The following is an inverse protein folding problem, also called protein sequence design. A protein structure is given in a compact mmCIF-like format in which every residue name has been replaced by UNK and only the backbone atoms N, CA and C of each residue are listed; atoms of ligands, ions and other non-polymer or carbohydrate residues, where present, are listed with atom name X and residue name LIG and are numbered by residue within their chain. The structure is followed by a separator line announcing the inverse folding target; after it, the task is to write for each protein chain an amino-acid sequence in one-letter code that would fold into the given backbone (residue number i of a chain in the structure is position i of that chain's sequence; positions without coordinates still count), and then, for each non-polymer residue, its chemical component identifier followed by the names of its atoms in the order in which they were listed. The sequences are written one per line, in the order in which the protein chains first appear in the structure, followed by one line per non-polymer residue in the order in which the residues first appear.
data_IF_660310459694
#
_entry.id   IF_660310459694
#
_cell.length_a   1.000
_cell.length_b   1.000
_cell.length_c   1.000
_cell.angle_alpha   90.00
_cell.angle_beta   90.00
_cell.angle_gamma   90.00
#
_symmetry.space_group_name_H-M   'P 1'
#
loop_
_entity.id
_entity.type
_entity.pdbx_description
1 polymer ?
#
# COMPACT_ATOMS: atom_id res chain seq x y z
N UNK A 1 -36.94 -20.05 -27.61
CA UNK A 1 -36.82 -19.38 -26.11
C UNK A 1 -36.58 -20.04 -24.87
N UNK A 2 -36.20 -21.22 -24.85
CA UNK A 2 -35.86 -22.54 -23.81
C UNK A 2 -34.71 -22.47 -23.28
N UNK A 3 -33.49 -22.00 -24.72
CA UNK A 3 -32.10 -21.67 -23.98
C UNK A 3 -32.26 -20.40 -23.97
N UNK A 4 -32.36 -19.46 -23.98
CA UNK A 4 -32.23 -17.89 -23.23
C UNK A 4 -32.72 -18.04 -21.87
N UNK A 5 -33.97 -19.08 -21.81
CA UNK A 5 -34.75 -19.19 -20.20
C UNK A 5 -33.26 -19.95 -19.15
N UNK A 6 -32.90 -20.72 -19.45
CA UNK A 6 -31.67 -21.71 -19.22
C UNK A 6 -30.82 -20.86 -18.97
N UNK A 7 -30.06 -20.01 -19.94
CA UNK A 7 -29.11 -19.41 -19.68
C UNK A 7 -29.25 -18.01 -18.47
N UNK A 8 -30.25 -17.65 -18.60
CA UNK A 8 -31.09 -16.52 -17.10
C UNK A 8 -30.90 -17.25 -15.92
N UNK A 9 -31.59 -18.71 -15.89
CA UNK A 9 -31.27 -19.20 -14.41
C UNK A 9 -29.76 -19.24 -14.04
N UNK A 10 -29.27 -19.95 -15.16
CA UNK A 10 -27.80 -20.32 -14.69
C UNK A 10 -27.28 -19.21 -14.34
N UNK A 11 -26.86 -17.75 -14.76
CA UNK A 11 -26.41 -16.37 -14.25
C UNK A 11 -26.46 -16.47 -13.50
N UNK A 12 -28.38 -16.50 -12.63
CA UNK A 12 -29.03 -16.15 -11.48
C UNK A 12 -28.90 -16.94 -10.47
N UNK A 13 -28.33 -18.65 -11.12
CA UNK A 13 -27.90 -19.07 -10.00
C UNK A 13 -26.68 -19.04 -9.70
N UNK A 14 -25.44 -18.72 -10.77
CA UNK A 14 -24.32 -18.18 -10.24
C UNK A 14 -24.21 -17.50 -9.86
N UNK A 15 -24.98 -16.03 -9.21
CA UNK A 15 -25.20 -14.86 -8.56
C UNK A 15 -25.47 -15.53 -7.00
N UNK A 16 -26.60 -16.19 -6.86
CA UNK A 16 -26.56 -16.47 -5.84
C UNK A 16 -25.51 -17.48 -5.13
N UNK A 17 -25.08 -18.29 -5.80
CA UNK A 17 -23.57 -19.27 -5.28
C UNK A 17 -22.57 -18.38 -5.00
N UNK A 18 -22.19 -17.50 -5.78
CA UNK A 18 -21.16 -16.13 -4.86
C UNK A 18 -21.57 -15.74 -4.15
N UNK A 19 -22.48 -14.95 -3.70
CA UNK A 19 -22.98 -14.69 -2.67
C UNK A 19 -23.39 -15.34 -1.19
N UNK A 20 -23.78 -16.31 -1.50
CA UNK A 20 -24.04 -17.56 -0.51
C UNK A 20 -22.33 -17.96 0.05
N UNK A 21 -21.36 -18.54 -0.75
CA UNK A 21 -19.87 -17.98 -0.16
C UNK A 21 -19.04 -16.93 -0.03
N UNK A 22 -19.55 -15.54 -0.32
CA UNK A 22 -18.77 -14.56 0.01
C UNK A 22 -19.42 -14.41 1.30
N UNK A 23 -20.75 -14.60 2.11
CA UNK A 23 -21.43 -14.95 3.59
C UNK A 23 -20.77 -15.57 4.24
N UNK A 24 -20.91 -16.73 3.52
CA UNK A 24 -19.77 -17.71 4.41
C UNK A 24 -18.61 -17.09 4.39
N UNK A 25 -18.31 -16.57 4.03
CA UNK A 25 -16.13 -16.47 4.39
C UNK A 25 -16.42 -15.47 5.55
N UNK A 26 -16.81 -14.71 4.71
CA UNK A 26 -17.62 -13.54 5.77
C UNK A 26 -18.00 -13.51 7.44
N UNK A 27 -18.76 -14.52 7.70
CA UNK A 27 -18.77 -15.32 8.22
C UNK A 27 -18.51 -16.29 9.74
N UNK A 28 -17.41 -16.85 8.66
CA UNK A 28 -15.97 -17.65 8.98
C UNK A 28 -14.97 -16.73 9.67
N UNK A 29 -15.14 -16.16 8.94
CA UNK A 29 -13.74 -14.69 9.48
C UNK A 29 -14.20 -14.10 11.01
N UNK A 30 -15.52 -13.55 11.12
CA UNK A 30 -16.10 -13.39 12.45
C UNK A 30 -15.71 -14.49 13.20
N UNK A 31 -16.68 -15.68 13.42
CA UNK A 31 -16.35 -16.51 14.25
C UNK A 31 -14.74 -17.05 14.56
N UNK A 32 -13.78 -16.87 13.67
CA UNK A 32 -12.67 -17.47 13.92
C UNK A 32 -11.94 -16.39 14.78
N UNK A 33 -11.92 -14.88 14.69
CA UNK A 33 -11.84 -13.81 15.27
C UNK A 33 -12.53 -13.84 16.63
N UNK A 34 -13.82 -14.23 17.10
CA UNK A 34 -14.31 -14.75 18.22
C UNK A 34 -13.64 -15.54 19.06
N UNK A 35 -13.25 -16.93 18.38
CA UNK A 35 -12.67 -18.11 19.15
C UNK A 35 -11.48 -17.48 19.40
N UNK A 36 -10.51 -16.71 18.50
CA UNK A 36 -9.11 -16.74 18.64
C UNK A 36 -9.22 -15.60 19.91
N UNK A 37 -10.00 -15.19 19.89
CA UNK A 37 -10.05 -13.58 21.27
C UNK A 37 -9.18 -12.61 20.78
N UNK A 38 -8.76 -11.93 19.44
CA UNK A 38 -8.07 -11.38 19.16
C UNK A 38 -8.65 -9.59 19.57
N UNK A 39 -7.95 -9.08 19.88
CA UNK A 39 -8.28 -7.61 20.08
C UNK A 39 -8.27 -6.64 18.38
N UNK A 40 -8.92 -5.88 18.61
CA UNK A 40 -8.60 -5.02 17.14
C UNK A 40 -7.03 -4.98 17.41
N UNK A 41 -6.52 -4.78 15.95
CA UNK A 41 -5.03 -4.69 15.72
C UNK A 41 -4.95 -3.03 16.46
N UNK A 42 -3.82 -3.49 17.17
CA UNK A 42 -3.59 -2.12 17.82
C UNK A 42 -2.44 -1.65 17.46
N UNK A 43 -0.85 -2.28 17.61
CA UNK A 43 0.09 -1.90 16.58
C UNK A 43 -0.03 -2.56 15.40
N UNK A 44 0.79 -1.92 14.52
CA UNK A 44 0.95 -2.28 13.27
C UNK A 44 2.20 -2.52 13.18
N UNK A 45 2.41 -3.61 12.14
CA UNK A 45 3.74 -4.47 11.61
C UNK A 45 4.74 -3.73 11.38
N UNK A 46 4.42 -2.26 10.51
CA UNK A 46 5.42 -1.11 10.49
C UNK A 46 6.00 -0.44 12.09
N UNK A 47 5.02 -0.37 12.96
CA UNK A 47 5.46 -0.24 14.21
C UNK A 47 6.73 -0.95 14.42
N UNK A 48 7.05 -2.36 14.66
CA UNK A 48 7.57 -2.94 15.08
C UNK A 48 8.91 -3.44 14.87
N UNK A 49 8.93 -3.10 13.37
CA UNK A 49 10.23 -3.72 12.69
C UNK A 49 11.74 -2.86 12.80
N UNK A 50 12.63 -3.86 13.04
CA UNK A 50 14.11 -3.39 12.57
C UNK A 50 14.73 -5.23 12.85
N UNK A 51 15.38 -5.17 11.88
CA UNK A 51 16.53 -6.15 11.13
C UNK A 51 15.68 -7.57 11.19
N UNK A 52 16.29 -8.61 10.30
CA UNK A 52 15.30 -9.15 9.44
C UNK A 52 15.15 -11.24 9.16
N UNK A 53 14.16 -11.34 8.52
CA UNK A 53 14.19 -13.04 7.88
C UNK A 53 13.48 -12.86 6.73
N UNK A 54 13.65 -14.13 5.74
CA UNK A 54 12.75 -14.63 4.55
C UNK A 54 12.20 -15.31 4.03
N UNK A 55 11.55 -15.16 3.14
CA UNK A 55 10.66 -15.76 2.37
C UNK A 55 9.60 -15.52 1.67
N UNK A 56 9.82 -15.59 0.15
CA UNK A 56 8.82 -15.18 -0.74
C UNK A 56 7.18 -15.89 -1.33
N UNK A 57 6.26 -15.22 -1.67
CA UNK A 57 5.22 -15.93 -2.64
C UNK A 57 4.64 -14.96 -3.70
N UNK A 58 4.56 -15.29 -4.94
CA UNK A 58 4.02 -14.64 -6.25
C UNK A 58 2.58 -14.17 -5.81
N UNK A 59 1.71 -13.17 -6.36
CA UNK A 59 0.73 -13.41 -7.49
C UNK A 59 0.08 -11.91 -8.16
N UNK A 60 -0.18 -11.58 -9.21
CA UNK A 60 -1.39 -11.28 -10.11
C UNK A 60 -1.99 -10.12 -9.38
N UNK A 61 -2.40 -8.65 -10.52
CA UNK A 61 -3.28 -7.55 -10.24
C UNK A 61 -4.68 -8.30 -10.68
N UNK A 62 -5.43 -7.78 -10.12
CA UNK A 62 -6.92 -8.75 -10.17
C UNK A 62 -8.01 -7.16 -11.24
N UNK A 63 -7.08 -6.75 -12.08
CA UNK A 63 -8.14 -6.24 -13.36
C UNK A 63 -7.43 -5.25 -14.31
N UNK A 64 -6.22 -6.11 -14.69
CA UNK A 64 -5.13 -6.01 -15.92
C UNK A 64 -5.02 -4.47 -16.43
N UNK A 65 -5.18 -3.32 -15.43
CA UNK A 65 -4.82 -2.30 -15.40
C UNK A 65 -3.33 -2.05 -14.96
N UNK A 66 -2.60 -1.35 -16.14
CA UNK A 66 -1.09 -0.68 -15.74
C UNK A 66 -1.01 0.00 -14.60
N UNK A 67 0.41 -0.23 -14.39
CA UNK A 67 1.32 0.04 -12.83
C UNK A 67 0.85 1.76 -12.96
N UNK A 68 0.90 2.54 -14.26
CA UNK A 68 1.15 3.48 -14.46
C UNK A 68 -0.44 4.36 -14.20
N UNK A 69 -1.25 3.58 -14.12
CA UNK A 69 -2.62 4.41 -13.83
C UNK A 69 -3.01 4.74 -12.74
N UNK A 70 -3.00 6.14 -12.26
CA UNK A 70 -3.92 6.65 -11.18
C UNK A 70 -4.78 5.86 -10.39
N UNK A 71 -5.99 5.62 -11.55
CA UNK A 71 -6.97 5.08 -10.62
C UNK A 71 -6.81 3.43 -10.50
N UNK A 72 -5.36 2.93 -10.86
CA UNK A 72 -4.85 1.67 -10.25
C UNK A 72 -4.63 1.72 -8.48
N UNK A 73 -4.06 2.92 -8.57
CA UNK A 73 -3.45 3.32 -7.03
C UNK A 73 -5.25 3.76 -6.19
N UNK A 74 -6.03 4.24 -6.64
CA UNK A 74 -7.09 4.51 -5.83
C UNK A 74 -7.49 3.38 -5.20
N UNK A 75 -8.11 2.12 -6.89
CA UNK A 75 -8.08 1.00 -6.07
C UNK A 75 -7.93 0.28 -4.93
N UNK A 76 -6.60 0.46 -5.40
CA UNK A 76 -5.97 -0.25 -4.36
C UNK A 76 -5.17 0.28 -2.89
N UNK A 77 -5.65 1.44 -2.44
CA UNK A 77 -5.94 2.26 -1.26
C UNK A 77 -7.29 1.89 -1.13
N UNK A 78 -8.28 1.84 -1.24
CA UNK A 78 -9.01 1.97 -0.93
C UNK A 78 -9.54 0.00 -0.30
N UNK A 79 -8.55 -0.56 -0.67
CA UNK A 79 -8.57 -2.05 0.40
C UNK A 79 -8.48 -2.03 1.18
N UNK A 80 -9.29 -2.57 2.16
CA UNK A 80 -8.89 -2.63 4.23
C UNK A 80 -7.88 -2.79 3.97
N UNK A 81 -7.22 -2.09 5.17
CA UNK A 81 -6.11 -2.00 5.81
C UNK A 81 -4.44 -2.14 4.70
N UNK A 82 -5.23 -1.21 3.72
CA UNK A 82 -3.71 -1.24 2.90
C UNK A 82 -2.55 -0.56 3.36
N UNK A 83 -1.24 -0.61 3.05
CA UNK A 83 0.04 0.08 3.51
C UNK A 83 0.67 0.66 1.94
N UNK A 84 0.66 1.76 2.04
CA UNK A 84 1.49 2.52 1.06
C UNK A 84 2.63 2.73 1.35
N UNK A 85 3.91 2.21 1.40
CA UNK A 85 4.85 2.60 1.29
C UNK A 85 5.75 3.51 0.50
N UNK A 86 6.23 4.59 0.26
CA UNK A 86 6.81 6.00 -0.60
C UNK A 86 8.31 5.72 -0.35
N UNK A 87 9.06 5.62 -1.33
CA UNK A 87 10.05 6.46 -1.76
C UNK A 87 10.17 8.05 -1.85
N UNK A 88 10.95 8.10 -0.65
CA UNK A 88 10.44 9.99 -0.60
C UNK A 88 11.16 10.57 -1.32
N UNK A 89 12.45 10.36 -2.08
CA UNK A 89 13.63 11.10 -3.00
C UNK A 89 13.35 10.79 -4.28
N UNK A 90 12.75 9.56 -4.66
CA UNK A 90 12.66 9.28 -6.08
C UNK A 90 11.25 9.91 -6.32
N UNK A 91 10.12 9.83 -5.67
CA UNK A 91 9.00 10.44 -5.53
C UNK A 91 9.05 12.62 -5.99
N UNK A 92 9.72 12.49 -4.86
CA UNK A 92 9.81 14.49 -4.29
C UNK A 92 10.59 14.86 -5.08
N UNK A 93 11.77 14.16 -5.91
CA UNK A 93 12.51 14.88 -7.35
C UNK A 93 12.16 14.45 -8.23
N UNK A 94 11.33 13.72 -8.67
CA UNK A 94 9.97 13.10 -10.20
C UNK A 94 9.15 14.73 -9.92
N UNK A 95 8.55 15.04 -8.95
CA UNK A 95 7.73 15.87 -8.72
C UNK A 95 8.31 17.41 -9.02
N UNK A 96 9.16 17.77 -7.78
CA UNK A 96 9.56 18.60 -7.57
C UNK A 96 10.98 19.30 -7.78
N UNK A 97 11.24 18.85 -8.68
CA UNK A 97 13.15 18.70 -9.02
C UNK A 97 13.78 19.92 -9.06
N UNK A 98 13.57 20.81 -9.38
CA UNK A 98 14.36 22.55 -8.21
C UNK A 98 13.70 23.26 -7.22
N UNK A 99 12.93 22.20 -6.29
CA UNK A 99 12.90 22.84 -5.18
C UNK A 99 14.03 22.40 -4.08
N UNK A 100 14.34 23.16 -2.97
CA UNK A 100 15.52 22.40 -2.38
C UNK A 100 14.88 21.33 -1.26
N UNK A 101 15.56 20.37 -1.01
CA UNK A 101 15.53 19.03 -0.07
C UNK A 101 14.40 19.08 0.72
N UNK A 102 14.51 20.33 1.82
CA UNK A 102 13.47 20.25 2.75
C UNK A 102 12.04 20.51 2.32
N UNK A 103 12.13 21.78 1.12
CA UNK A 103 10.74 21.88 0.47
C UNK A 103 10.10 20.62 -0.34
N UNK A 104 11.17 19.98 -0.80
CA UNK A 104 10.07 18.75 -1.45
C UNK A 104 10.12 17.65 -0.61
N UNK A 105 10.49 17.08 0.85
CA UNK A 105 10.22 16.92 1.66
C UNK A 105 8.94 17.22 2.37
N UNK A 106 8.71 18.32 3.01
CA UNK A 106 7.40 19.27 3.56
C UNK A 106 6.71 18.90 2.15
N UNK A 107 6.30 19.41 0.75
CA UNK A 107 4.88 19.24 0.10
C UNK A 107 4.80 17.70 -0.38
N UNK A 108 5.78 16.83 -0.58
CA UNK A 108 5.30 14.96 -0.24
C UNK A 108 4.70 14.86 1.12
N UNK A 109 5.31 15.11 2.14
CA UNK A 109 4.54 15.07 3.24
C UNK A 109 3.11 15.57 3.29
N UNK A 110 2.80 16.43 3.34
CA UNK A 110 1.37 16.94 3.09
C UNK A 110 1.09 17.06 1.84
N UNK A 111 1.20 15.90 0.41
CA UNK A 111 0.43 16.00 0.10
C UNK A 111 -0.36 13.97 0.41
N UNK A 112 0.98 13.70 0.95
CA UNK A 112 0.59 12.45 1.59
C UNK A 112 -0.99 12.15 2.48
N UNK A 113 -0.02 13.17 3.52
CA UNK A 113 -0.92 13.12 4.32
C UNK A 113 -2.75 13.91 3.83
N UNK A 114 -2.82 14.12 3.01
CA UNK A 114 -4.09 14.09 1.95
C UNK A 114 -4.92 13.27 1.49
N UNK A 115 -3.91 12.34 1.13
CA UNK A 115 -3.96 10.98 0.29
C UNK A 115 -4.61 10.24 1.87
N UNK A 116 -3.69 10.08 2.91
CA UNK A 116 -4.19 9.33 4.33
C UNK A 116 -5.58 9.63 4.43
N UNK A 117 -5.72 10.86 4.30
CA UNK A 117 -7.25 11.65 5.29
C UNK A 117 -8.39 11.12 3.97
N UNK A 118 -7.86 10.39 2.74
CA UNK A 118 -9.27 10.89 1.88
C UNK A 118 -9.56 9.19 1.91
N UNK A 119 -8.68 8.45 2.04
CA UNK A 119 -8.05 6.98 1.78
C UNK A 119 -8.05 5.73 3.13
N UNK A 120 -7.75 6.61 4.81
CA UNK A 120 -7.49 5.80 5.29
C UNK A 120 -6.66 4.47 5.28
N UNK A 121 -5.92 4.86 4.56
CA UNK A 121 -4.97 3.76 3.99
C UNK A 121 -3.51 4.21 4.86
N UNK A 122 -2.57 3.14 5.40
CA UNK A 122 -1.80 3.43 6.29
C UNK A 122 -0.16 3.82 5.07
N UNK A 123 -0.02 5.05 5.39
CA UNK A 123 1.21 5.28 4.73
C UNK A 123 2.71 5.56 5.68
N UNK A 124 3.65 5.10 5.12
CA UNK A 124 5.16 5.43 5.43
C UNK A 124 6.19 5.78 3.99
N UNK A 125 6.82 6.91 4.63
CA UNK A 125 7.36 7.84 3.59
C UNK A 125 8.59 7.62 3.73
N UNK A 126 9.28 6.53 3.09
CA UNK A 126 11.18 6.34 3.80
C UNK A 126 12.26 7.76 3.08
N UNK A 127 13.20 8.36 3.72
CA UNK A 127 14.02 9.16 2.95
C UNK A 127 15.43 8.62 3.09
N UNK A 128 16.31 9.03 1.89
CA UNK A 128 17.53 8.75 1.88
C UNK A 128 18.22 9.46 3.04
N UNK A 129 18.80 9.44 4.14
CA UNK A 129 19.50 10.16 4.50
C UNK A 129 19.74 10.73 6.12
N UNK A 130 20.38 11.74 6.65
CA UNK A 130 20.01 12.34 8.18
C UNK A 130 19.13 13.09 8.53
N UNK A 131 18.60 12.89 9.59
CA UNK A 131 17.49 12.93 9.89
C UNK A 131 17.42 14.64 9.82
N UNK A 132 16.74 15.48 9.07
CA UNK A 132 16.59 16.84 8.98
C UNK A 132 15.41 16.95 9.95
N UNK A 133 15.22 18.21 9.97
CA UNK A 133 14.54 18.64 11.72
C UNK A 133 12.99 18.09 11.54
N UNK A 134 12.85 17.27 12.46
CA UNK A 134 11.31 16.41 12.41
C UNK A 134 10.10 17.67 12.63
N UNK A 135 8.97 18.07 11.28
CA UNK A 135 8.05 18.92 12.14
C UNK A 135 7.83 18.27 13.25
N UNK A 136 7.72 18.61 14.39
CA UNK A 136 7.18 18.58 16.18
C UNK A 136 5.95 18.56 15.68
N UNK A 137 5.84 17.28 16.02
CA UNK A 137 4.47 16.72 15.65
C UNK A 137 4.59 15.25 15.35
N UNK A 138 4.26 14.21 16.43
CA UNK A 138 4.07 12.68 15.30
C UNK A 138 3.03 12.62 13.89
N UNK A 139 3.78 12.16 12.97
CA UNK A 139 3.53 12.31 11.75
C UNK A 139 2.32 12.81 11.35
N UNK A 140 2.33 13.80 10.36
CA UNK A 140 1.00 14.32 10.00
C UNK A 140 -0.07 13.64 9.23
N UNK A 141 -1.02 13.64 10.11
CA UNK A 141 -2.15 13.34 10.45
C UNK A 141 -2.25 12.16 9.41
N UNK A 142 -1.58 10.40 9.67
CA UNK A 142 -1.54 9.62 8.98
C UNK A 142 -0.49 8.83 8.23
N UNK A 143 0.17 9.74 8.21
CA UNK A 143 1.71 9.75 7.21
C UNK A 143 2.76 9.27 8.04
N UNK A 144 3.21 8.64 8.13
CA UNK A 144 4.60 7.81 9.03
C UNK A 144 5.67 8.40 8.51
N UNK A 145 6.64 8.81 8.73
CA UNK A 145 7.86 9.44 7.86
C UNK A 145 9.47 8.45 8.47
N UNK A 146 9.82 8.25 7.82
CA UNK A 146 11.34 7.28 8.32
C UNK A 146 12.37 7.78 7.67
N UNK A 147 13.36 7.71 8.64
CA UNK A 147 14.63 8.29 7.59
C UNK A 147 15.73 6.67 7.76
N UNK A 148 16.46 6.79 6.99
CA UNK A 148 17.38 5.73 6.65
C UNK A 148 18.71 6.25 7.17
N UNK A 149 18.94 5.98 8.56
CA UNK A 149 20.57 6.17 9.12
C UNK A 149 21.59 5.23 8.58
N UNK A 150 22.36 5.46 8.13
CA UNK A 150 23.41 5.00 7.40
C UNK A 150 23.07 3.53 6.69
N UNK A 151 21.72 3.58 6.03
CA UNK A 151 21.27 2.37 5.38
C UNK A 151 20.88 3.60 4.25
N UNK A 152 20.80 2.46 2.90
CA UNK A 152 20.06 3.23 1.33
C UNK A 152 18.85 2.67 1.92
N UNK A 153 17.70 4.32 1.75
CA UNK A 153 16.26 4.05 1.84
C UNK A 153 15.48 2.80 1.09
N UNK A 154 16.47 1.95 0.25
CA UNK A 154 16.10 0.56 -0.41
C UNK A 154 15.76 -0.51 0.73
N UNK A 155 16.83 -0.33 1.50
CA UNK A 155 16.86 -1.61 2.59
C UNK A 155 16.06 -1.55 3.73
N UNK A 156 15.74 -0.03 4.04
CA UNK A 156 14.46 0.49 5.32
C UNK A 156 13.28 -0.11 4.17
N UNK A 157 12.90 -0.04 2.65
CA UNK A 157 11.62 -0.05 2.06
C UNK A 157 11.39 -2.21 2.52
N UNK A 158 12.87 -2.49 1.94
CA UNK A 158 12.41 -4.35 2.01
C UNK A 158 12.23 -4.55 3.10
N UNK A 159 12.85 -3.98 4.20
CA UNK A 159 12.52 -4.30 5.53
C UNK A 159 10.83 -4.26 6.08
N UNK A 160 10.40 -2.91 5.69
CA UNK A 160 9.14 -2.80 5.50
C UNK A 160 8.43 -3.58 4.90
N UNK A 161 8.82 -3.80 4.31
CA UNK A 161 7.43 -4.49 2.69
C UNK A 161 7.55 -6.43 3.46
N UNK A 162 8.64 -7.03 4.24
CA UNK A 162 9.13 -8.55 4.33
C UNK A 162 8.44 -8.57 5.55
N UNK A 163 7.86 -7.99 6.69
CA UNK A 163 7.36 -8.08 7.79
C UNK A 163 5.73 -8.05 7.86
N UNK A 164 6.02 -7.33 6.75
CA UNK A 164 4.02 -7.24 6.08
C UNK A 164 3.62 -8.70 6.10
N UNK A 165 2.46 -9.20 6.94
CA UNK A 165 1.94 -10.34 6.82
C UNK A 165 1.44 -11.17 5.35
N UNK A 166 1.98 -11.82 5.48
CA UNK A 166 1.33 -12.26 3.87
C UNK A 166 0.15 -12.14 3.47
N UNK A 167 -0.44 -11.46 2.87
CA UNK A 167 -2.10 -11.55 2.12
C UNK A 167 -2.88 -9.63 2.52
N UNK A 168 -1.59 -8.95 3.22
CA UNK A 168 -1.99 -8.15 3.77
C UNK A 168 -1.58 -7.00 2.08
N UNK A 169 -2.25 -5.72 1.54
CA UNK A 169 -2.62 -5.43 0.51
C UNK A 169 -0.82 -4.29 0.65
N UNK A 170 0.09 -4.30 0.78
CA UNK A 170 1.18 -3.51 0.26
C UNK A 170 1.08 -2.50 -1.17
N UNK A 171 1.77 -1.71 -1.47
CA UNK A 171 1.72 -0.81 -2.19
C UNK A 171 3.18 0.04 -2.09
N UNK A 172 4.39 -0.47 -3.01
CA UNK A 172 5.40 0.33 -2.99
C UNK A 172 5.26 1.08 -3.91
N UNK A 173 5.47 2.76 -3.75
CA UNK A 173 6.06 3.69 -4.69
C UNK A 173 7.23 3.64 -4.76
N UNK A 174 8.06 3.09 -5.81
CA UNK A 174 9.34 3.73 -6.15
C UNK A 174 9.15 3.83 -7.79
N UNK A 175 10.18 4.00 -8.15
CA UNK A 175 10.85 3.90 -10.00
C UNK A 175 12.42 3.23 -10.02
N UNK A 176 13.26 2.99 -8.75
CA UNK A 176 13.94 2.65 -8.50
C UNK A 176 13.34 0.52 -9.11
N UNK A 177 14.42 0.02 -10.19
CA UNK A 177 14.26 -1.12 -10.82
C UNK A 177 14.64 -2.30 -9.81
N UNK A 178 15.62 -2.13 -9.66
CA UNK A 178 16.15 -3.02 -8.40
C UNK A 178 15.30 -3.53 -7.01
N UNK A 179 15.07 -2.03 -6.72
CA UNK A 179 14.11 -2.10 -4.91
C UNK A 179 12.64 -2.54 -5.57
N UNK A 180 12.19 -2.14 -6.85
CA UNK A 180 10.54 -2.96 -7.50
C UNK A 180 10.99 -3.95 -7.47
N UNK A 181 11.79 -4.75 -8.05
CA UNK A 181 11.65 -6.23 -8.45
C UNK A 181 12.11 -7.16 -7.20
N UNK A 182 12.51 -6.17 -6.02
CA UNK A 182 13.06 -7.15 -5.17
C UNK A 182 11.60 -6.70 -3.82
N UNK A 183 10.96 -5.90 -4.09
CA UNK A 183 9.82 -5.83 -3.00
C UNK A 183 8.78 -6.89 -3.78
N UNK A 184 8.86 -6.64 -5.27
CA UNK A 184 7.65 -7.37 -5.80
C UNK A 184 7.95 -9.33 -5.80
N UNK A 185 8.81 -9.27 -5.37
CA UNK A 185 9.08 -10.76 -4.83
C UNK A 185 9.18 -11.25 -3.44
N UNK A 186 9.07 -10.26 -2.96
CA UNK A 186 8.31 -10.37 -1.34
C UNK A 186 7.20 -10.07 -1.25
N UNK A 187 6.15 -10.06 -2.54
CA UNK A 187 4.25 -10.27 -2.87
C UNK A 187 4.29 -8.44 -2.16
N UNK A 188 5.17 -7.19 -2.33
CA UNK A 188 4.16 -6.13 -2.41
C UNK A 188 3.91 -5.92 -4.10
N UNK A 189 2.87 -5.03 -4.42
CA UNK A 189 2.59 -4.31 -5.59
C UNK A 189 3.43 -3.31 -5.98
N UNK A 190 4.03 -2.67 -7.31
CA UNK A 190 5.33 -1.56 -7.24
C UNK A 190 4.11 -0.71 -8.11
N UNK A 191 4.06 0.58 -7.47
CA UNK A 191 3.62 1.31 -8.74
C UNK A 191 4.79 2.53 -9.11
N UNK A 192 4.89 3.28 -10.31
CA UNK A 192 6.07 4.19 -10.62
C UNK A 192 5.57 5.08 -9.87
N UNK A 193 7.12 6.00 -9.53
CA UNK A 193 6.58 7.59 -8.55
C UNK A 193 5.80 8.22 -9.45
N UNK A 194 5.80 8.08 -10.96
CA UNK A 194 5.17 9.48 -11.77
C UNK A 194 3.61 9.08 -11.73
N UNK A 195 2.86 7.71 -11.34
CA UNK A 195 1.50 7.28 -10.88
C UNK A 195 0.97 8.44 -9.77
N UNK A 196 1.83 8.21 -8.62
CA UNK A 196 2.08 9.08 -7.03
C UNK A 196 1.29 10.44 -7.36
N UNK A 197 2.48 10.85 -8.47
CA UNK A 197 2.47 12.32 -8.37
C UNK A 197 1.33 12.73 -9.24
N UNK A 198 1.02 11.86 -10.28
CA UNK A 198 -0.04 12.46 -11.07
C UNK A 198 -1.39 12.46 -10.41
N UNK A 199 -1.66 11.40 -9.87
CA UNK A 199 -2.28 11.19 -8.05
C UNK A 199 -2.98 12.47 -7.56
N UNK A 200 -1.88 12.68 -6.72
CA UNK A 200 -1.40 14.12 -5.83
C UNK A 200 -1.67 15.19 -6.75
N UNK A 201 -1.62 14.87 -7.47
CA UNK A 201 -2.20 16.64 -8.73
C UNK A 201 -3.12 16.76 -9.20
N UNK A 202 -4.07 15.60 -8.62
CA UNK A 202 -5.82 15.83 -8.90
C UNK A 202 -6.56 16.24 -7.38
N UNK A 203 -5.67 15.88 -6.54
CA UNK A 203 -6.29 16.36 -5.24
C UNK A 203 -6.76 17.91 -5.24
#
# INVERSE_FOLDING_TARGET
AQVRQEARVARDLAGVRVRLLLDTLVDAGQGLRAELALPPVGDRPADLVGTPAPVPAERATSRGRAASDPALLDDLLALPHAHLVVDGYNVSKAAWPSLSLAEQRRRLVDALANVAGRTGAEITCCFDGQEGPRPSGGGARGVRVLFSVGEIADDLIRRLVGAEPRGRVVVVVTSDRQVADDVEAAGARVVPSATLVARVARL
#
